data_IF_080073194585
#
_entry.id   IF_080073194585
#
_cell.length_a   1.000
_cell.length_b   1.000
_cell.length_c   1.000
_cell.angle_alpha   90.00
_cell.angle_beta   90.00
_cell.angle_gamma   90.00
#
_symmetry.space_group_name_H-M   'P 1'
#
loop_
_entity.id
_entity.type
_entity.pdbx_description
1 polymer ?
#
# COMPACT_ATOMS: atom_id res chain seq x y z
N UNK A 1 -7.75 -16.01 -36.65
CA UNK A 1 -7.23 -17.01 -35.13
C UNK A 1 -7.18 -15.71 -34.31
N UNK A 2 -8.11 -15.59 -33.62
CA UNK A 2 -8.90 -14.46 -32.72
C UNK A 2 -7.71 -13.69 -31.46
N UNK A 3 -6.82 -13.53 -31.52
CA UNK A 3 -6.23 -12.68 -29.91
C UNK A 3 -7.21 -12.25 -29.38
N UNK A 4 -7.33 -13.50 -28.12
CA UNK A 4 -8.05 -12.38 -27.16
C UNK A 4 -7.39 -11.97 -25.86
N UNK A 5 -7.24 -10.48 -25.91
CA UNK A 5 -6.74 -9.96 -25.11
C UNK A 5 -7.42 -9.66 -23.66
N UNK A 6 -6.65 -10.59 -22.63
CA UNK A 6 -7.55 -10.67 -21.14
C UNK A 6 -6.81 -9.67 -20.44
N UNK A 7 -8.32 -8.35 -20.07
CA UNK A 7 -7.14 -7.66 -19.33
C UNK A 7 -8.13 -8.26 -17.14
N UNK A 8 -6.86 -8.20 -17.12
CA UNK A 8 -7.25 -8.90 -15.60
C UNK A 8 -7.55 -7.88 -14.60
N UNK A 9 -8.61 -8.07 -13.98
CA UNK A 9 -8.84 -6.97 -13.05
C UNK A 9 -8.12 -7.00 -11.97
N UNK A 10 -7.81 -6.52 -11.22
CA UNK A 10 -6.77 -6.28 -10.36
C UNK A 10 -7.05 -6.05 -8.59
N UNK A 11 -8.33 -5.46 -8.44
CA UNK A 11 -9.17 -5.33 -7.57
C UNK A 11 -9.78 -6.69 -6.98
N UNK A 12 -9.81 -7.46 -5.63
CA UNK A 12 -10.00 -8.04 -4.58
C UNK A 12 -10.00 -9.70 -5.43
N UNK A 13 -9.34 -10.19 -6.87
CA UNK A 13 -9.39 -11.19 -7.41
C UNK A 13 -8.06 -11.78 -7.57
N UNK A 14 -6.80 -11.10 -7.50
CA UNK A 14 -5.29 -11.54 -7.60
C UNK A 14 -4.16 -11.19 -6.38
N UNK A 15 -4.63 -9.53 -5.90
CA UNK A 15 -3.90 -9.17 -4.67
C UNK A 15 -5.30 -9.30 -3.58
N UNK A 16 -4.63 -9.26 -2.51
CA UNK A 16 -4.93 -9.75 -1.21
C UNK A 16 -4.88 -8.03 -0.16
N UNK A 17 -5.83 -7.06 -1.67
CA UNK A 17 -6.04 -5.93 -1.12
C UNK A 17 -6.58 -5.30 0.26
N UNK A 18 -7.80 -6.35 0.68
CA UNK A 18 -8.22 -5.91 2.12
C UNK A 18 -7.01 -6.31 3.07
N UNK A 19 -6.29 -7.48 3.50
CA UNK A 19 -5.00 -7.70 3.95
C UNK A 19 -3.92 -6.49 4.02
N UNK A 20 -3.57 -6.05 2.69
CA UNK A 20 -2.42 -4.97 2.77
C UNK A 20 -3.17 -3.50 3.14
N UNK A 21 -4.45 -3.36 3.09
CA UNK A 21 -5.19 -2.03 3.67
C UNK A 21 -5.20 -1.91 5.08
N UNK A 22 -5.58 -3.32 5.27
CA UNK A 22 -6.01 -3.68 7.09
C UNK A 22 -4.38 -2.99 8.04
N UNK A 23 -3.31 -3.47 7.12
CA UNK A 23 -1.77 -3.48 7.78
C UNK A 23 -1.34 -1.56 7.42
N UNK A 24 -1.99 -1.21 6.79
CA UNK A 24 -1.96 0.27 6.08
C UNK A 24 -2.72 0.88 7.16
N UNK A 25 -3.81 0.07 7.32
CA UNK A 25 -5.06 1.46 8.45
C UNK A 25 -4.25 1.29 10.10
N UNK A 26 -3.34 0.30 10.27
CA UNK A 26 -2.73 -0.16 11.47
C UNK A 26 -1.54 1.30 11.61
N UNK A 27 -0.86 1.16 10.28
CA UNK A 27 0.18 2.04 10.59
C UNK A 27 -0.38 3.25 10.41
N UNK A 28 -1.28 3.92 9.80
CA UNK A 28 -1.77 5.33 10.29
C UNK A 28 -2.42 5.35 11.31
N UNK A 29 -3.36 4.13 11.77
CA UNK A 29 -4.05 4.87 13.09
C UNK A 29 -2.94 5.01 14.08
N UNK A 30 -1.86 4.40 13.94
CA UNK A 30 -0.73 4.97 15.02
C UNK A 30 -0.22 5.92 14.60
N UNK A 31 0.10 6.40 13.35
CA UNK A 31 0.51 7.47 12.72
C UNK A 31 0.00 9.26 13.53
N UNK A 32 -1.02 8.72 12.91
CA UNK A 32 -2.18 10.24 13.08
C UNK A 32 -2.98 10.01 14.49
N UNK A 33 -3.00 9.06 15.03
CA UNK A 33 -4.10 8.84 16.78
C UNK A 33 -5.49 8.23 15.94
N UNK A 34 -5.74 7.76 14.54
CA UNK A 34 -6.87 7.60 13.90
C UNK A 34 -7.82 6.20 14.67
N UNK A 35 -8.69 6.14 15.38
CA UNK A 35 -9.14 4.70 15.27
C UNK A 35 -9.43 3.48 14.23
N UNK A 36 -8.63 2.62 14.48
CA UNK A 36 -8.62 1.64 13.65
C UNK A 36 -9.40 1.20 13.09
N UNK A 37 -10.71 0.52 14.22
CA UNK A 37 -11.81 -0.08 13.43
C UNK A 37 -12.47 0.89 13.03
N UNK A 38 -12.70 2.14 13.12
CA UNK A 38 -13.10 3.38 12.25
C UNK A 38 -12.93 2.95 10.64
N UNK A 39 -11.51 2.95 10.36
CA UNK A 39 -10.78 3.02 9.33
C UNK A 39 -11.68 1.87 8.76
N UNK A 40 -11.04 1.09 9.43
CA UNK A 40 -11.30 -0.84 8.90
C UNK A 40 -12.98 -0.63 8.30
N UNK A 41 -13.84 -0.08 9.10
CA UNK A 41 -15.35 -0.43 8.63
C UNK A 41 -15.38 1.01 7.38
N UNK A 42 -14.65 2.14 7.57
CA UNK A 42 -15.38 3.43 6.37
C UNK A 42 -14.97 2.95 4.70
N UNK A 43 -13.44 1.73 5.22
CA UNK A 43 -13.09 1.72 3.82
C UNK A 43 -13.42 0.80 2.54
N UNK A 44 -14.98 -0.07 3.18
CA UNK A 44 -15.77 -0.61 2.09
C UNK A 44 -16.30 0.40 0.94
N UNK A 45 -17.03 1.65 1.68
CA UNK A 45 -17.73 2.74 0.99
C UNK A 45 -17.19 3.71 0.32
N UNK A 46 -15.67 3.70 0.17
CA UNK A 46 -14.73 4.46 -0.44
C UNK A 46 -13.78 3.66 -1.47
N UNK A 47 -13.82 2.70 -1.40
CA UNK A 47 -12.51 1.41 -2.13
C UNK A 47 -12.01 2.38 -3.41
N UNK A 48 -12.95 2.73 -3.89
CA UNK A 48 -12.93 3.56 -5.35
C UNK A 48 -12.91 5.17 -5.23
N UNK A 49 -12.88 5.61 -3.89
CA UNK A 49 -13.01 6.98 -4.00
C UNK A 49 -11.90 7.68 -2.65
N UNK A 50 -10.93 7.41 -3.04
CA UNK A 50 -10.22 7.29 -1.90
C UNK A 50 -9.46 8.51 -1.44
N UNK A 51 -9.81 9.66 -2.24
CA UNK A 51 -9.65 11.32 -2.39
C UNK A 51 -10.94 11.79 -1.07
N UNK A 52 -11.87 11.15 -1.15
CA UNK A 52 -13.50 11.36 -0.21
C UNK A 52 -12.90 10.74 0.92
N UNK A 53 -12.62 9.26 1.15
CA UNK A 53 -12.09 8.83 2.21
C UNK A 53 -10.88 9.96 3.35
N UNK A 54 -10.27 10.38 2.31
CA UNK A 54 -9.27 11.28 3.57
C UNK A 54 -9.82 12.52 3.52
N UNK A 55 -10.92 12.99 2.72
CA UNK A 55 -11.31 14.41 3.36
C UNK A 55 -12.01 13.69 4.35
N UNK A 56 -12.84 12.96 4.72
CA UNK A 56 -13.47 12.22 5.52
C UNK A 56 -12.76 12.24 6.71
N UNK A 57 -11.48 11.88 6.83
CA UNK A 57 -10.64 11.21 7.88
C UNK A 57 -10.15 12.86 8.32
N UNK A 58 -9.51 13.41 7.56
CA UNK A 58 -9.22 14.78 7.61
C UNK A 58 -10.70 15.84 8.65
N UNK A 59 -11.91 15.47 7.99
CA UNK A 59 -13.21 16.48 8.99
C UNK A 59 -13.32 15.62 10.44
N UNK A 60 -13.37 14.58 10.60
CA UNK A 60 -13.34 13.72 11.56
C UNK A 60 -12.61 13.95 13.06
N UNK A 61 -11.75 13.69 12.04
CA UNK A 61 -9.85 13.98 13.26
C UNK A 61 -8.90 14.60 13.00
N UNK A 62 -9.45 15.36 12.35
CA UNK A 62 -8.68 16.99 12.11
C UNK A 62 -6.94 16.54 12.01
N UNK A 63 -6.75 15.40 11.28
CA UNK A 63 -5.08 14.98 10.71
C UNK A 63 -4.50 16.31 9.88
N UNK A 64 -3.67 16.76 10.59
CA UNK A 64 -2.53 17.14 9.68
C UNK A 64 -2.11 17.84 8.21
N UNK A 65 -1.91 16.53 7.82
CA UNK A 65 -1.51 16.19 6.28
C UNK A 65 -2.73 16.99 5.48
N UNK A 66 -2.16 17.79 4.53
CA UNK A 66 -3.49 18.04 3.28
C UNK A 66 -3.72 16.60 2.55
N UNK A 67 -5.27 16.25 2.24
CA UNK A 67 -5.69 15.13 1.25
C UNK A 67 -4.51 14.89 0.41
N UNK A 68 -4.32 15.53 -0.34
CA UNK A 68 -3.53 15.63 -1.98
C UNK A 68 -1.87 14.60 -1.03
N UNK A 69 -1.39 15.35 0.14
CA UNK A 69 -0.54 14.74 0.74
C UNK A 69 -0.60 13.05 1.57
N UNK A 70 -1.60 13.00 2.09
CA UNK A 70 -2.28 11.50 2.51
C UNK A 70 -2.48 10.70 1.18
N UNK A 71 -3.16 11.46 0.50
CA UNK A 71 -3.28 10.47 -1.16
C UNK A 71 -2.22 9.34 -1.51
N UNK A 72 -1.10 10.59 -1.40
CA UNK A 72 0.51 10.16 -2.15
C UNK A 72 0.97 9.26 -1.42
N UNK A 73 0.82 9.48 -0.29
CA UNK A 73 1.38 8.62 1.03
C UNK A 73 0.71 7.19 0.72
N UNK A 74 -0.37 7.30 0.62
CA UNK A 74 -1.51 5.96 0.55
C UNK A 74 -1.01 5.42 -0.66
N UNK A 75 -0.84 6.06 -1.76
CA UNK A 75 -0.29 5.46 -3.05
C UNK A 75 1.49 4.53 -3.02
N UNK A 76 2.04 5.69 -2.46
CA UNK A 76 3.77 4.63 -2.38
C UNK A 76 3.55 3.81 -1.04
N UNK A 77 3.03 3.68 -0.28
CA UNK A 77 3.03 2.85 0.76
C UNK A 77 2.20 1.30 0.49
N UNK A 78 1.05 1.52 -0.17
CA UNK A 78 -0.03 0.33 -0.36
C UNK A 78 0.62 -0.51 -1.32
N UNK A 79 1.44 -0.44 -2.18
CA UNK A 79 1.98 -1.40 -3.15
C UNK A 79 3.02 -2.37 -2.84
N UNK A 80 3.61 -1.83 -1.26
CA UNK A 80 4.67 -2.31 -0.65
C UNK A 80 4.50 -3.66 0.43
N UNK A 81 2.93 -3.09 0.49
CA UNK A 81 2.18 -4.09 1.60
C UNK A 81 1.32 -5.44 1.16
N UNK A 82 1.28 -4.82 -0.43
CA UNK A 82 0.93 -6.27 -1.18
C UNK A 82 1.12 -7.10 -1.03
N UNK A 83 1.10 -8.47 -0.53
CA UNK A 83 1.88 -9.77 -0.89
C UNK A 83 0.72 -10.22 -2.69
N UNK A 84 2.00 -10.66 -3.15
CA UNK A 84 1.30 -11.49 -4.40
C UNK A 84 0.75 -12.93 -3.89
N UNK A 85 -0.45 -12.90 -5.00
CA UNK A 85 -1.22 -14.48 -4.50
C UNK A 85 -0.03 -15.59 -4.39
N UNK A 86 0.01 -16.34 -3.43
CA UNK A 86 0.76 -17.55 -3.31
C UNK A 86 0.69 -18.31 -4.44
N UNK A 87 -0.77 -18.43 -5.08
CA UNK A 87 -0.88 -19.41 -6.04
C UNK A 87 -0.72 -19.15 -7.57
N UNK A 88 -0.01 -17.31 -7.43
CA UNK A 88 0.34 -17.16 -9.11
C UNK A 88 2.19 -17.74 -8.70
N UNK A 89 2.59 -18.96 -9.65
CA UNK A 89 4.09 -19.13 -9.94
C UNK A 89 4.59 -17.66 -9.53
N UNK A 90 5.81 -18.14 -8.70
CA UNK A 90 6.81 -16.73 -8.53
C UNK A 90 7.36 -16.65 -9.95
N UNK A 91 7.33 -15.80 -10.75
CA UNK A 91 8.25 -15.01 -11.26
C UNK A 91 9.52 -14.63 -10.13
N UNK A 92 10.04 -14.65 -10.03
CA UNK A 92 11.40 -14.31 -9.36
C UNK A 92 12.14 -13.72 -10.54
N UNK A 93 12.50 -12.21 -10.33
CA UNK A 93 12.85 -11.28 -10.68
C UNK A 93 14.12 -10.60 -9.75
N UNK A 94 14.41 -11.67 -8.48
CA UNK A 94 15.22 -10.69 -7.43
C UNK A 94 16.89 -10.21 -7.93
N UNK A 95 16.73 -9.14 -8.53
CA UNK A 95 18.27 -8.54 -8.50
C UNK A 95 18.18 -7.14 -7.78
N UNK A 96 18.20 -7.58 -6.84
CA UNK A 96 18.93 -6.31 -5.81
C UNK A 96 20.20 -6.83 -4.96
N UNK A 97 21.46 -6.66 -5.78
CA UNK A 97 22.65 -6.98 -4.75
C UNK A 97 22.94 -5.57 -4.36
N UNK A 98 23.15 -5.78 -2.69
CA UNK A 98 23.91 -4.79 -2.16
C UNK A 98 25.54 -4.42 -2.37
N UNK A 99 25.82 -3.32 -3.11
CA UNK A 99 27.16 -2.63 -3.19
C UNK A 99 27.73 -2.66 -2.11
N UNK A 100 28.54 -3.37 -1.52
CA UNK A 100 29.50 -3.40 -0.49
C UNK A 100 30.12 -1.61 -0.47
N UNK A 101 30.51 -1.30 0.09
CA UNK A 101 31.49 -0.35 0.70
C UNK A 101 32.17 -0.94 1.02
N UNK A 102 33.42 -0.18 -0.01
CA UNK A 102 34.87 -1.02 0.93
C UNK A 102 35.33 -0.14 2.23
N UNK A 103 35.27 -0.55 3.35
CA UNK A 103 36.08 -0.40 4.05
C UNK A 103 36.92 -1.37 5.25
N UNK A 104 38.53 -1.62 4.69
CA UNK A 104 39.50 -1.88 5.64
C UNK A 104 40.51 -1.71 4.84
N UNK A 105 41.29 -1.05 5.30
CA UNK A 105 42.27 -0.43 6.15
C UNK A 105 43.39 -0.89 6.50
N UNK A 106 44.22 -0.06 6.58
CA UNK A 106 45.85 -0.14 7.71
C UNK A 106 46.85 -0.85 6.90
N UNK A 107 47.84 0.27 6.46
CA UNK A 107 49.04 0.43 6.91
C UNK A 107 50.32 -1.27 6.37
N UNK A 108 51.03 -1.14 5.81
CA UNK A 108 52.44 -0.56 6.20
C UNK A 108 53.27 0.18 4.76
#
# INVERSE_FOLDING_TARGET
MTESIVLFDLDDTLIRRRDAFQQWAAEFSDEHQVPLEWLLKTDPGYSSRRADFFELVKSTFGVRPSVPELHAQYRRRMPELVEPDPNLAPTTSSTRSPKRTASCGKEL
#
